data_IF_263310782791
#
_entry.id   IF_263310782791
#
_cell.length_a   1.000
_cell.length_b   1.000
_cell.length_c   1.000
_cell.angle_alpha   90.00
_cell.angle_beta   90.00
_cell.angle_gamma   90.00
#
_symmetry.space_group_name_H-M   'P 1'
#
loop_
_entity.id
_entity.type
_entity.pdbx_description
1 polymer ?
#
# COMPACT_ATOMS: atom_id res chain seq x y z
N UNK A 1 -7.82 17.81 -22.80
CA UNK A 1 -7.81 16.80 -21.34
C UNK A 1 -6.44 16.59 -21.77
N UNK A 2 -5.94 16.85 -20.43
CA UNK A 2 -4.26 16.14 -20.27
C UNK A 2 -4.47 14.47 -19.75
N UNK A 3 -3.88 13.54 -20.65
CA UNK A 3 -3.34 12.71 -20.32
C UNK A 3 -3.11 12.12 -18.79
N UNK A 4 -3.09 10.87 -18.37
CA UNK A 4 -3.19 10.52 -17.06
C UNK A 4 -1.61 10.66 -16.27
N UNK A 5 -0.37 10.73 -17.13
CA UNK A 5 0.86 11.66 -16.53
C UNK A 5 0.76 13.39 -16.41
N UNK A 6 -0.22 13.79 -17.22
CA UNK A 6 -0.11 15.20 -16.83
C UNK A 6 -1.21 15.29 -15.69
N UNK A 7 -2.32 14.57 -15.30
CA UNK A 7 -2.71 14.77 -14.37
C UNK A 7 -2.27 14.17 -13.09
N UNK A 8 -1.31 13.38 -13.12
CA UNK A 8 -0.15 12.70 -12.27
C UNK A 8 0.94 14.20 -11.81
N UNK A 9 1.17 14.40 -12.48
CA UNK A 9 2.22 16.42 -12.30
C UNK A 9 1.40 17.42 -11.79
N UNK A 10 0.17 17.43 -11.99
CA UNK A 10 -1.10 17.90 -10.78
C UNK A 10 -1.09 17.58 -9.79
N UNK A 11 -1.17 16.67 -9.15
CA UNK A 11 -1.01 15.94 -7.93
C UNK A 11 -3.04 15.65 -7.80
N UNK A 12 -3.16 15.30 -8.99
CA UNK A 12 -4.51 14.96 -8.72
C UNK A 12 -5.06 13.07 -9.26
N UNK A 13 -3.50 12.64 -9.60
CA UNK A 13 -3.56 11.22 -9.75
C UNK A 13 -2.82 10.82 -7.99
N UNK A 14 -3.43 9.63 -7.44
CA UNK A 14 -2.88 8.73 -6.37
C UNK A 14 -1.21 8.75 -6.70
N UNK A 15 -0.28 8.12 -5.58
CA UNK A 15 1.04 8.76 -6.04
C UNK A 15 1.34 6.81 -6.33
N UNK A 16 2.43 6.88 -7.58
CA UNK A 16 2.97 5.80 -8.02
C UNK A 16 3.90 4.96 -6.79
N UNK A 17 3.76 3.93 -6.65
CA UNK A 17 4.40 2.76 -5.64
C UNK A 17 6.47 3.58 -5.41
N UNK A 18 6.64 4.08 -6.81
CA UNK A 18 8.17 4.48 -6.74
C UNK A 18 7.98 5.90 -5.79
N UNK A 19 7.06 6.48 -6.15
CA UNK A 19 6.52 8.20 -5.63
C UNK A 19 6.91 7.56 -3.97
N UNK A 20 5.55 6.72 -3.91
CA UNK A 20 5.76 6.24 -2.14
C UNK A 20 6.87 5.81 -1.91
N UNK A 21 7.81 5.33 -2.59
CA UNK A 21 9.26 4.97 -2.03
C UNK A 21 9.96 6.10 -1.41
N UNK A 22 9.82 6.72 -2.62
CA UNK A 22 11.24 7.90 -2.43
C UNK A 22 10.46 9.28 -1.56
N UNK A 23 9.13 9.39 -1.70
CA UNK A 23 8.52 10.09 -0.29
C UNK A 23 9.16 9.60 1.40
N UNK A 24 9.06 7.80 0.97
CA UNK A 24 9.30 7.34 2.69
C UNK A 24 11.02 7.63 2.81
N UNK A 25 11.89 7.79 1.92
CA UNK A 25 13.55 7.90 1.99
C UNK A 25 13.11 9.22 2.40
N UNK A 26 12.70 9.67 1.66
CA UNK A 26 12.87 11.58 1.73
C UNK A 26 12.51 11.71 3.71
N UNK A 27 11.55 11.16 4.08
CA UNK A 27 11.31 11.27 5.55
C UNK A 27 12.43 10.14 6.24
N UNK A 28 13.03 9.55 5.86
CA UNK A 28 14.45 9.19 6.74
C UNK A 28 14.24 7.71 6.57
N UNK A 29 13.22 7.24 6.51
CA UNK A 29 12.78 5.97 6.54
C UNK A 29 14.19 4.73 5.65
N UNK A 30 14.96 3.46 6.35
CA UNK A 30 15.89 2.81 6.04
C UNK A 30 15.38 2.09 4.82
N UNK A 31 16.22 1.37 3.88
CA UNK A 31 16.00 0.17 3.68
C UNK A 31 15.44 -1.53 4.34
N UNK A 32 16.02 -1.64 5.54
CA UNK A 32 15.90 -2.23 6.35
C UNK A 32 14.17 -2.38 7.13
N UNK A 33 13.93 -0.82 7.01
CA UNK A 33 12.34 -0.79 7.20
C UNK A 33 11.44 -1.96 6.53
N UNK A 34 10.51 -2.24 7.35
CA UNK A 34 9.31 -3.20 7.14
C UNK A 34 8.56 -2.59 6.24
N UNK A 35 7.92 -2.85 5.28
CA UNK A 35 6.95 -2.34 4.67
C UNK A 35 5.97 -3.67 4.51
N UNK A 36 4.58 -3.11 5.10
CA UNK A 36 3.41 -4.09 4.78
C UNK A 36 2.67 -3.20 3.37
N UNK A 37 1.92 -3.81 2.36
CA UNK A 37 1.58 -3.44 1.49
C UNK A 37 -0.44 -4.06 1.73
N UNK A 38 -1.14 -3.10 2.32
CA UNK A 38 -1.99 -3.26 2.13
C UNK A 38 -2.94 -2.89 0.25
N UNK A 39 -3.18 -3.72 -0.28
CA UNK A 39 -3.86 -3.57 -1.94
C UNK A 39 -4.81 -4.66 -1.88
N UNK A 40 -5.75 -4.53 -3.08
CA UNK A 40 -6.63 -5.34 -3.56
C UNK A 40 -5.56 -4.99 -5.21
N UNK A 41 -6.43 -5.17 -6.34
CA UNK A 41 -5.24 -5.48 -7.64
C UNK A 41 -4.99 -4.18 -7.72
N UNK A 42 -3.39 -4.41 -8.33
CA UNK A 42 -2.43 -3.40 -8.35
C UNK A 42 -2.68 -2.76 -9.66
N UNK A 43 -2.71 -1.57 -9.94
CA UNK A 43 -3.43 -0.80 -11.00
C UNK A 43 -1.80 -1.01 -12.03
N UNK A 44 -1.73 -1.41 -13.30
CA UNK A 44 -0.78 -1.09 -14.03
C UNK A 44 0.36 -2.87 -13.79
N UNK A 45 -0.29 -3.81 -12.94
CA UNK A 45 0.17 -4.73 -12.21
C UNK A 45 1.03 -5.15 -11.20
N UNK A 46 1.60 -5.94 -11.03
CA UNK A 46 2.21 -6.37 -9.93
C UNK A 46 4.04 -5.69 -10.22
N UNK A 47 4.23 -5.85 -11.01
CA UNK A 47 5.70 -5.29 -11.67
C UNK A 47 5.57 -3.13 -11.69
N UNK A 48 4.38 -3.08 -11.08
CA UNK A 48 4.57 -1.89 -11.01
C UNK A 48 4.94 -1.57 -9.25
N UNK A 49 5.01 -2.59 -8.42
CA UNK A 49 5.42 -2.52 -6.68
C UNK A 49 6.98 -2.26 -6.76
N UNK A 50 7.56 -3.26 -8.30
CA UNK A 50 9.19 -3.15 -7.61
C UNK A 50 10.03 -2.36 -7.95
N UNK A 51 9.90 -0.89 -8.19
CA UNK A 51 10.56 0.19 -7.43
C UNK A 51 10.67 0.33 -5.98
N UNK A 52 9.13 0.10 -5.75
CA UNK A 52 9.01 -0.14 -3.90
C UNK A 52 9.51 -0.74 -3.23
N UNK A 53 9.93 -2.56 -3.85
CA UNK A 53 10.64 -3.60 -3.37
C UNK A 53 12.02 -3.58 -3.36
N UNK A 54 12.44 -2.69 -4.78
CA UNK A 54 13.69 -2.32 -4.91
C UNK A 54 14.71 -1.34 -3.51
N UNK A 55 13.50 -0.40 -3.05
CA UNK A 55 13.92 0.85 -2.16
C UNK A 55 13.87 -0.14 -0.72
N UNK A 56 12.93 -0.85 -0.44
CA UNK A 56 12.96 -1.50 1.07
C UNK A 56 12.42 -2.91 0.66
N UNK A 57 13.54 -3.44 0.85
CA UNK A 57 13.21 -5.26 0.75
C UNK A 57 13.04 -5.60 1.45
N UNK A 58 12.66 -5.45 2.52
CA UNK A 58 11.66 -6.13 3.81
C UNK A 58 9.81 -5.80 3.50
N UNK A 59 9.38 -6.47 2.20
CA UNK A 59 8.24 -6.03 1.59
C UNK A 59 7.29 -7.37 1.77
N UNK A 60 6.38 -6.74 2.60
CA UNK A 60 5.18 -8.31 2.58
C UNK A 60 3.32 -7.73 2.62
N UNK A 61 2.86 -9.01 2.04
CA UNK A 61 1.44 -8.57 1.69
C UNK A 61 0.54 -9.73 2.27
N UNK A 62 0.12 -9.67 2.84
CA UNK A 62 -1.20 -10.74 3.57
C UNK A 62 -1.42 -11.93 2.77
N UNK A 63 -0.79 -12.08 1.61
CA UNK A 63 -0.69 -13.84 0.69
C UNK A 63 0.41 -14.08 1.09
N UNK A 64 1.65 -13.50 1.32
CA UNK A 64 3.38 -13.61 1.60
C UNK A 64 2.65 -13.83 3.23
N UNK A 65 2.52 -13.67 4.07
CA UNK A 65 2.43 -13.67 5.55
C UNK A 65 1.89 -14.73 5.82
N UNK A 66 0.41 -14.87 5.31
CA UNK A 66 -0.71 -15.76 5.87
C UNK A 66 -1.08 -16.85 5.16
N UNK A 67 -0.67 -16.96 3.39
CA UNK A 67 -0.27 -18.15 2.65
C UNK A 67 -1.62 -19.23 2.29
N UNK A 68 -1.98 -20.66 3.12
CA UNK A 68 -2.98 -21.49 3.05
C UNK A 68 -3.78 -20.89 4.19
N UNK A 69 -3.42 -19.92 5.23
CA UNK A 69 -4.48 -19.48 5.81
C UNK A 69 -5.42 -18.43 5.42
N UNK A 70 -5.14 -17.79 4.59
CA UNK A 70 -6.50 -17.04 3.77
C UNK A 70 -7.26 -17.59 3.22
N UNK A 71 -7.09 -18.98 2.66
CA UNK A 71 -8.24 -20.03 2.00
C UNK A 71 -9.60 -19.17 2.65
N UNK A 72 -9.82 -19.63 3.84
CA UNK A 72 -11.05 -19.88 4.24
C UNK A 72 -12.05 -17.75 4.01
N UNK A 73 -10.99 -17.21 3.94
CA UNK A 73 -11.27 -15.62 3.77
C UNK A 73 -11.76 -14.95 2.40
N UNK A 74 -10.87 -16.19 1.14
CA UNK A 74 -10.74 -15.88 -0.11
C UNK A 74 -12.07 -15.16 -0.93
N UNK A 75 -13.37 -15.74 -0.56
CA UNK A 75 -14.35 -15.57 -1.24
C UNK A 75 -15.03 -14.08 -0.49
N UNK A 76 -14.67 -13.66 0.67
CA UNK A 76 -14.96 -12.58 1.45
C UNK A 76 -14.07 -11.49 1.68
N UNK A 77 -14.20 -10.43 0.50
CA UNK A 77 -13.27 -9.40 0.03
C UNK A 77 -13.30 -8.71 1.35
N UNK A 78 -14.53 -8.13 2.59
CA UNK A 78 -14.55 -7.46 3.41
C UNK A 78 -13.78 -8.00 4.34
N UNK A 79 -13.98 -9.30 4.65
CA UNK A 79 -12.76 -10.33 5.23
C UNK A 79 -11.27 -10.17 5.29
N UNK A 80 -10.95 -9.95 3.52
CA UNK A 80 -9.32 -9.97 3.80
C UNK A 80 -9.12 -7.93 3.92
N UNK A 81 -10.31 -7.24 3.50
CA UNK A 81 -9.89 -6.29 3.69
C UNK A 81 -9.46 -5.46 5.38
N UNK A 82 -10.72 -6.13 5.93
CA UNK A 82 -10.07 -6.33 7.70
C UNK A 82 -8.84 -6.90 8.29
N UNK A 83 -8.17 -7.95 7.44
CA UNK A 83 -6.61 -8.09 8.18
C UNK A 83 -6.08 -6.92 7.43
N UNK A 84 -6.42 -6.80 6.57
CA UNK A 84 -5.39 -5.30 5.66
C UNK A 84 -5.24 -4.00 6.82
N UNK A 85 -6.70 -4.00 7.01
CA UNK A 85 -7.23 -2.70 8.20
C UNK A 85 -6.28 -3.15 9.60
N UNK A 86 -6.22 -4.12 10.03
CA UNK A 86 -5.84 -4.90 11.32
C UNK A 86 -4.15 -4.55 11.48
N UNK A 87 -3.45 -4.88 10.22
CA UNK A 87 -2.51 -4.26 9.93
C UNK A 87 -1.63 -3.23 10.31
N UNK A 88 -2.45 -2.40 8.89
CA UNK A 88 -2.12 -1.11 9.18
C UNK A 88 -2.54 0.16 10.17
N UNK A 89 -3.63 -0.41 11.02
CA UNK A 89 -4.16 0.21 12.55
C UNK A 89 -3.12 -0.33 13.43
N UNK A 90 -2.01 -1.13 13.36
CA UNK A 90 -1.59 -1.45 14.46
C UNK A 90 0.69 -1.40 14.44
N UNK A 91 0.25 -0.46 12.66
CA UNK A 91 1.68 -0.09 12.24
C UNK A 91 2.17 1.02 13.06
N UNK A 92 3.52 1.00 12.95
CA UNK A 92 4.51 2.11 13.80
C UNK A 92 3.84 3.42 12.86
N UNK A 93 3.70 3.33 11.46
CA UNK A 93 3.43 5.10 10.81
C UNK A 93 2.46 3.91 9.63
N UNK A 94 1.08 4.64 9.34
CA UNK A 94 0.39 4.81 7.95
C UNK A 94 1.22 5.89 7.31
N UNK A 95 0.74 5.29 5.49
CA UNK A 95 0.61 5.70 4.14
C UNK A 95 -0.69 5.59 3.84
N UNK A 96 -1.23 6.30 3.17
CA UNK A 96 -2.05 5.95 1.75
C UNK A 96 -1.78 6.70 0.78
N UNK A 97 -1.59 6.34 -0.62
CA UNK A 97 -1.11 6.95 -1.77
C UNK A 97 -2.99 7.23 -2.54
N UNK A 98 -3.95 6.85 -2.18
CA UNK A 98 -5.24 7.64 -2.13
C UNK A 98 -6.17 7.86 -0.96
N UNK A 99 -7.31 8.71 -1.31
CA UNK A 99 -7.82 9.43 -0.17
C UNK A 99 -9.65 8.21 -0.09
N UNK A 100 -8.76 6.76 -0.21
CA UNK A 100 -10.38 5.65 0.38
C UNK A 100 -11.25 5.57 1.34
N UNK A 101 -11.47 4.81 1.67
CA UNK A 101 -12.81 4.49 2.70
C UNK A 101 -11.55 4.13 3.90
N UNK A 102 -10.61 3.16 3.71
CA UNK A 102 -9.65 2.97 4.71
C UNK A 102 -8.99 3.68 5.23
N UNK A 103 -8.47 4.45 4.09
CA UNK A 103 -7.45 5.67 4.63
C UNK A 103 -8.63 6.81 6.05
N UNK A 104 -9.75 7.07 5.18
CA UNK A 104 -10.70 7.57 6.56
C UNK A 104 -10.72 6.83 7.97
N UNK A 105 -11.41 5.77 7.55
CA UNK A 105 -11.48 5.26 8.92
C UNK A 105 -10.54 4.99 9.37
N UNK A 106 -8.97 4.67 9.26
CA UNK A 106 -7.41 5.08 9.83
C UNK A 106 -6.97 6.18 10.28
N UNK A 107 -7.42 7.37 9.62
CA UNK A 107 -7.69 8.69 9.84
C UNK A 107 -8.14 9.01 11.16
N UNK A 108 -9.64 8.84 11.33
CA UNK A 108 -9.95 8.58 12.37
C UNK A 108 -9.74 7.90 13.44
N UNK A 109 -9.02 6.64 13.62
CA UNK A 109 -8.90 5.71 14.28
C UNK A 109 -7.58 6.15 15.28
N UNK A 110 -6.58 6.17 14.63
CA UNK A 110 -4.96 6.28 15.34
C UNK A 110 -4.65 7.94 15.00
#
# INVERSE_FOLDING_TARGET
>A
DLGPEGELRRGKCPLTPHEVGLMLRGLGFKNDSYIYVASGEVYGGEETLDPLRGLFPNYYTKEMLAGQELRPFMPFSSRLAAIDYIVCDLSDVFVTNNNGNMAKVLAGRR
#
